data_IF_780010893279
#
_entry.id   IF_780010893279
#
_cell.length_a   1.000
_cell.length_b   1.000
_cell.length_c   1.000
_cell.angle_alpha   90.00
_cell.angle_beta   90.00
_cell.angle_gamma   90.00
#
_symmetry.space_group_name_H-M   'P 1'
#
loop_
_entity.id
_entity.type
_entity.pdbx_description
1 polymer ?
#
# COMPACT_ATOMS: atom_id res chain seq x y z
N UNK A 1 6.51 10.71 5.14
CA UNK A 1 6.62 10.45 6.25
C UNK A 1 5.16 11.01 6.96
N UNK A 2 4.79 9.81 7.54
CA UNK A 2 3.33 9.80 8.42
C UNK A 2 3.68 8.93 9.57
N UNK A 3 2.68 9.77 11.20
CA UNK A 3 2.57 9.75 12.42
C UNK A 3 2.56 8.02 12.56
N UNK A 4 3.38 7.47 13.59
CA UNK A 4 3.11 5.87 13.44
C UNK A 4 1.63 5.86 13.83
N UNK A 5 1.05 4.63 12.95
CA UNK A 5 -0.22 4.24 13.94
C UNK A 5 -1.33 4.84 13.03
N UNK A 6 -0.74 5.84 11.77
CA UNK A 6 -2.20 6.35 11.24
C UNK A 6 -2.54 5.40 10.05
N UNK A 7 -3.95 5.68 9.56
CA UNK A 7 -4.72 4.35 8.77
C UNK A 7 -4.62 4.56 7.68
N UNK A 8 -3.77 3.35 6.87
CA UNK A 8 -3.57 3.13 5.76
C UNK A 8 -5.12 2.71 4.90
N UNK A 9 -5.23 3.66 3.86
CA UNK A 9 -6.54 3.29 2.72
C UNK A 9 -6.15 2.67 1.40
N UNK A 10 -6.87 1.88 1.46
CA UNK A 10 -6.60 1.27 0.13
C UNK A 10 -6.90 2.09 -0.87
N UNK A 11 -6.13 2.26 -1.87
CA UNK A 11 -6.01 3.25 -3.03
C UNK A 11 -7.05 3.04 -4.29
N UNK A 12 -7.87 1.78 -4.25
CA UNK A 12 -8.97 1.72 -5.37
C UNK A 12 -9.24 0.27 -4.87
N UNK A 13 -10.72 -0.05 -5.34
CA UNK A 13 -11.31 -1.45 -5.28
C UNK A 13 -10.43 -2.48 -5.35
N UNK A 14 -10.47 -3.83 -5.32
CA UNK A 14 -9.30 -4.95 -5.49
C UNK A 14 -9.03 -5.74 -4.44
N UNK A 15 -8.08 -6.56 -4.76
CA UNK A 15 -8.24 -7.86 -4.18
C UNK A 15 -7.07 -7.85 -3.47
N UNK A 16 -6.72 -8.10 -1.83
CA UNK A 16 -5.26 -8.65 -1.75
C UNK A 16 -4.90 -9.31 -1.97
N UNK A 17 -3.60 -9.51 -2.80
CA UNK A 17 -2.56 -10.24 -3.61
C UNK A 17 -1.59 -11.16 -2.46
N UNK A 18 -1.24 -9.85 -1.38
CA UNK A 18 -0.08 -10.41 -0.77
C UNK A 18 -0.05 -9.68 0.63
N UNK A 19 0.27 -10.06 1.91
CA UNK A 19 -0.36 -9.52 2.98
C UNK A 19 0.59 -10.40 4.10
N UNK A 20 1.89 -9.81 4.23
CA UNK A 20 2.84 -10.38 5.42
C UNK A 20 4.34 -9.60 5.44
N UNK A 21 5.11 -10.23 6.40
CA UNK A 21 6.25 -9.17 6.36
C UNK A 21 7.86 -10.66 6.18
N UNK A 22 7.65 -11.01 4.89
CA UNK A 22 8.56 -11.94 4.91
C UNK A 22 9.55 -11.43 3.38
N UNK A 23 9.38 -10.17 3.11
CA UNK A 23 10.16 -9.94 2.08
C UNK A 23 11.33 -8.40 2.73
N UNK A 24 12.52 -9.16 2.53
CA UNK A 24 13.47 -8.18 3.49
C UNK A 24 13.18 -6.69 3.04
N UNK A 25 13.57 -5.77 4.18
CA UNK A 25 13.80 -4.21 3.41
C UNK A 25 12.21 -3.82 3.30
N UNK A 26 10.99 -4.36 3.42
CA UNK A 26 9.66 -3.79 3.39
C UNK A 26 8.75 -3.76 4.80
N UNK A 27 9.48 -4.73 5.57
CA UNK A 27 8.93 -5.05 6.91
C UNK A 27 7.13 -5.70 6.12
N UNK A 28 6.25 -5.30 6.90
CA UNK A 28 5.13 -5.73 6.95
C UNK A 28 4.12 -4.75 5.74
N UNK A 29 3.66 -5.54 4.77
CA UNK A 29 3.52 -5.14 3.73
C UNK A 29 2.02 -5.84 2.77
N UNK A 30 1.49 -4.92 2.30
CA UNK A 30 -0.10 -5.45 1.65
C UNK A 30 0.55 -5.04 -0.03
N UNK A 31 -0.13 -5.88 -0.59
CA UNK A 31 -0.84 -5.54 -1.87
C UNK A 31 -1.76 -5.78 -2.47
N UNK A 32 -2.71 -5.40 -3.51
CA UNK A 32 -3.34 -4.98 -3.68
C UNK A 32 -3.45 -4.73 -5.45
N UNK A 33 -4.30 -6.07 -5.71
CA UNK A 33 -4.55 -6.72 -7.51
C UNK A 33 -5.94 -5.52 -7.35
N UNK A 34 -6.04 -4.59 -8.54
CA UNK A 34 -6.52 -3.34 -9.59
C UNK A 34 -7.38 -4.16 -10.66
N UNK A 35 -8.65 -3.86 -10.85
CA UNK A 35 -8.72 -3.82 -12.52
C UNK A 35 -7.85 -3.18 -13.71
N UNK A 36 -7.37 -3.72 -14.57
CA UNK A 36 -6.80 -3.30 -15.36
C UNK A 36 -5.18 -3.87 -15.76
N UNK A 37 -5.07 -4.76 -14.45
CA UNK A 37 -3.65 -5.25 -14.22
C UNK A 37 -2.76 -4.59 -13.53
N UNK A 38 -3.19 -3.13 -12.55
CA UNK A 38 -2.65 -2.81 -11.67
C UNK A 38 -2.56 -3.22 -10.37
N UNK A 39 -1.42 -2.92 -9.33
CA UNK A 39 -1.07 -3.35 -7.97
C UNK A 39 -0.99 -2.10 -7.55
N UNK A 40 -1.17 -1.96 -5.84
CA UNK A 40 -0.68 -0.83 -5.20
C UNK A 40 -0.51 -1.67 -4.07
N UNK A 41 1.11 -1.24 -3.47
CA UNK A 41 1.24 -1.57 -2.45
C UNK A 41 1.89 -1.13 -1.31
N UNK A 42 1.71 -1.06 -0.12
CA UNK A 42 1.62 -0.37 1.02
C UNK A 42 3.25 -1.11 1.72
N UNK A 43 4.03 -0.41 2.07
CA UNK A 43 4.96 -1.13 3.09
C UNK A 43 5.12 -0.23 4.16
N UNK A 44 6.57 -0.91 5.35
CA UNK A 44 6.77 -0.47 6.59
C UNK A 44 5.48 -0.42 7.14
N UNK A 45 4.38 -1.34 7.64
CA UNK A 45 3.25 -1.41 7.99
C UNK A 45 3.26 -1.87 9.59
N UNK A 46 2.80 -1.15 10.64
CA UNK A 46 2.93 -1.39 11.81
C UNK A 46 1.93 -2.70 12.13
N UNK A 47 0.81 -2.33 11.33
CA UNK A 47 -0.22 -4.02 11.51
C UNK A 47 -0.49 -3.85 9.85
N UNK A 48 -0.93 -4.83 9.91
CA UNK A 48 -1.99 -5.49 9.03
C UNK A 48 -3.36 -5.47 8.86
N UNK A 49 -4.16 -4.91 8.22
CA UNK A 49 -5.82 -5.38 8.83
C UNK A 49 -6.77 -5.94 7.71
N UNK A 50 -5.91 -6.71 6.86
CA UNK A 50 -6.37 -7.28 5.63
C UNK A 50 -6.27 -8.73 5.61
N UNK A 51 -6.62 -9.71 4.51
CA UNK A 51 -5.76 -10.92 4.23
C UNK A 51 -5.81 -11.34 3.03
N UNK A 52 -4.80 -11.60 2.54
CA UNK A 52 -5.02 -12.26 1.26
C UNK A 52 -6.29 -13.09 0.80
N UNK A 53 -6.47 -12.64 0.05
CA UNK A 53 -7.95 -13.05 -1.10
C UNK A 53 -8.93 -12.11 -0.24
N UNK A 54 -8.79 -11.31 0.66
CA UNK A 54 -9.62 -10.14 0.71
C UNK A 54 -10.38 -9.50 -0.35
N UNK A 55 -11.46 -9.33 -0.69
CA UNK A 55 -12.04 -7.65 -1.53
C UNK A 55 -12.20 -6.78 -0.64
N UNK A 56 -11.39 -5.86 -0.75
CA UNK A 56 -11.11 -4.49 -0.78
C UNK A 56 -12.06 -3.39 -0.94
N UNK A 57 -12.71 -2.43 -0.46
CA UNK A 57 -13.20 -0.73 -1.48
C UNK A 57 -12.09 0.16 -0.94
N UNK A 58 -12.18 0.61 -2.15
CA UNK A 58 -11.35 2.25 -1.80
C UNK A 58 -11.75 3.12 -0.84
N UNK A 59 -10.91 3.42 -0.37
CA UNK A 59 -10.52 3.83 1.42
C UNK A 59 -10.72 2.76 2.72
N UNK A 60 -11.05 1.72 2.55
CA UNK A 60 -11.29 0.87 3.53
C UNK A 60 -9.56 0.83 4.04
N UNK A 61 -9.68 0.33 5.60
CA UNK A 61 -8.50 0.59 6.35
C UNK A 61 -8.25 -0.63 6.19
N UNK A 62 -6.82 -1.07 5.41
CA UNK A 62 -6.35 -1.69 5.62
C UNK A 62 -5.16 -2.27 6.24
N UNK A 63 -4.08 -1.27 6.70
CA UNK A 63 -3.38 -1.58 7.76
C UNK A 63 -2.64 -0.11 8.40
N UNK A 64 -1.85 -0.10 9.14
CA UNK A 64 -1.51 1.55 10.12
C UNK A 64 0.03 1.62 9.49
N UNK A 65 0.28 2.97 9.47
CA UNK A 65 1.73 2.87 8.77
C UNK A 65 2.27 2.65 10.50
N UNK A 66 3.78 2.31 9.69
CA UNK A 66 4.41 1.68 11.17
C UNK A 66 5.84 2.50 10.63
N UNK A 67 6.96 1.44 11.10
CA UNK A 67 8.64 1.83 10.68
C UNK A 67 9.02 0.77 10.84
N UNK A 68 8.37 -0.49 10.03
CA UNK A 68 9.28 -2.36 10.33
C UNK A 68 9.85 -2.07 8.95
N UNK A 69 10.71 -2.59 8.94
CA UNK A 69 11.89 -3.31 7.53
C UNK A 69 12.82 -1.91 7.96
N UNK A 70 13.31 -1.74 6.26
CA UNK A 70 14.71 -1.09 6.47
C UNK A 70 14.64 0.68 6.48
N UNK A 71 13.73 1.10 7.54
CA UNK A 71 13.20 2.77 7.69
C UNK A 71 13.83 2.68 9.31
N UNK A 72 14.02 4.70 9.18
CA UNK A 72 14.39 4.53 10.87
C UNK A 72 13.28 5.48 11.28
N UNK A 73 12.71 5.88 10.89
CA UNK A 73 11.15 6.72 10.76
C UNK A 73 10.06 5.91 10.48
N UNK A 74 8.89 6.11 11.33
CA UNK A 74 7.59 6.09 10.88
C UNK A 74 7.65 6.95 9.27
N UNK A 75 6.68 5.94 8.31
CA UNK A 75 6.70 5.96 7.44
C UNK A 75 5.69 5.42 6.60
N UNK A 76 5.10 5.45 5.10
CA UNK A 76 4.30 5.18 4.29
C UNK A 76 5.34 4.71 3.26
N UNK A 77 5.60 3.46 2.53
CA UNK A 77 6.05 3.47 1.64
C UNK A 77 4.45 3.09 0.40
N UNK A 78 4.01 3.93 -0.70
CA UNK A 78 3.32 3.70 -1.59
C UNK A 78 4.31 3.24 -2.53
N UNK A 79 3.65 2.28 -3.70
CA UNK A 79 3.51 1.97 -5.12
C UNK A 79 2.60 1.76 -5.77
N UNK A 80 2.45 2.00 -6.87
CA UNK A 80 1.88 1.88 -8.31
C UNK A 80 2.69 0.71 -8.96
N UNK A 81 2.07 -0.47 -9.27
CA UNK A 81 2.67 -1.31 -10.60
C UNK A 81 1.42 -1.26 -11.22
N UNK A 82 2.26 -1.83 -12.95
CA UNK A 82 1.18 -2.74 -13.96
C UNK A 82 2.38 -3.56 -14.28
N UNK A 83 1.93 -4.63 -14.49
CA UNK A 83 2.64 -5.98 -14.39
C UNK A 83 3.79 -6.00 -13.46
N UNK A 84 5.18 -6.01 -14.16
CA UNK A 84 6.63 -5.77 -13.18
C UNK A 84 7.28 -4.53 -13.40
N UNK A 85 6.42 -3.06 -13.71
CA UNK A 85 6.77 -2.13 -13.46
C UNK A 85 6.10 -1.17 -12.87
N UNK A 86 6.95 -0.60 -11.80
CA UNK A 86 6.88 0.51 -10.98
C UNK A 86 6.45 1.84 -11.46
N UNK A 87 5.45 2.42 -11.17
CA UNK A 87 4.68 3.37 -12.30
C UNK A 87 4.79 4.94 -11.29
N UNK A 88 4.87 5.90 -11.84
CA UNK A 88 4.55 7.32 -11.31
C UNK A 88 2.98 7.30 -10.68
N UNK A 89 2.68 7.25 -9.47
CA UNK A 89 1.05 7.13 -8.97
C UNK A 89 0.66 8.71 -9.54
N UNK A 90 1.61 9.34 -9.81
CA UNK A 90 0.86 10.77 -10.33
C UNK A 90 0.23 11.45 -11.77
N UNK A 91 0.55 9.79 -12.38
CA UNK A 91 0.38 10.03 -14.06
C UNK A 91 -0.34 9.20 -13.98
N UNK A 92 -0.62 8.15 -13.48
CA UNK A 92 -2.18 7.27 -13.44
C UNK A 92 -3.25 7.40 -12.96
N UNK A 93 -2.97 7.95 -11.60
CA UNK A 93 -4.34 8.22 -10.98
C UNK A 93 -5.72 9.37 -11.87
N UNK A 94 -6.78 8.71 -11.95
CA UNK A 94 -7.69 9.74 -12.42
C UNK A 94 -7.80 11.18 -12.04
N UNK A 95 -7.67 12.21 -12.46
CA UNK A 95 -8.44 13.41 -11.76
C UNK A 95 -9.42 13.32 -10.45
N UNK A 96 -8.81 13.42 -9.99
CA UNK A 96 -9.70 13.40 -8.55
C UNK A 96 -10.19 12.28 -7.66
N UNK A 97 -9.25 11.16 -8.43
CA UNK A 97 -8.90 10.31 -7.49
C UNK A 97 -7.48 10.44 -6.59
N UNK A 98 -7.55 11.10 -6.08
CA UNK A 98 -5.64 11.48 -5.25
C UNK A 98 -5.50 10.40 -4.36
N UNK A 99 -4.29 10.05 -4.32
CA UNK A 99 -4.40 9.06 -3.30
C UNK A 99 -2.99 9.56 -2.63
N UNK A 100 -3.08 9.46 -1.52
CA UNK A 100 -1.89 10.33 -0.53
C UNK A 100 -0.79 9.28 -0.24
N UNK A 101 0.38 9.73 -1.52
CA UNK A 101 1.05 9.20 -1.42
C UNK A 101 1.89 9.55 -0.14
N UNK A 102 2.18 8.88 0.37
CA UNK A 102 2.29 9.59 1.86
C UNK A 102 4.02 9.02 2.10
N UNK A 103 4.87 8.40 1.08
CA UNK A 103 6.18 8.42 1.38
C UNK A 103 6.38 8.08 -0.42
N UNK A 104 7.68 8.80 -0.41
CA UNK A 104 8.57 8.28 -1.19
C UNK A 104 10.12 8.27 -1.19
#
# INVERSE_FOLDING_TARGET
AAPLGSPVLAAENGVVSYASDEIAGWGRMILIRHADGFTTGYAHLDSILAAVGDQVTRGQVIGRVGQTGYVDTPQLHFELRSGRRALDPSRHLVKGEEMEVASR
#
